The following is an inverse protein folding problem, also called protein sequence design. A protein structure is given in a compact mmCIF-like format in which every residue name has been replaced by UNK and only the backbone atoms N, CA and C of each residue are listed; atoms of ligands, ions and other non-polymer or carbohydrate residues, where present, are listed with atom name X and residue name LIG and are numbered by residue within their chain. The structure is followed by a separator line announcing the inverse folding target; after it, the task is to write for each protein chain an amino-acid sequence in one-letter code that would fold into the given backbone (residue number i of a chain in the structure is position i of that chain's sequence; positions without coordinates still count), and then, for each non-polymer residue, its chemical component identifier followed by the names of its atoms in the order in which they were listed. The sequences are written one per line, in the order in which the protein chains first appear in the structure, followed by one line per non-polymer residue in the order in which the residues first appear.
data_IF_682499928428
#
_entry.id   IF_682499928428
#
_cell.length_a   1.000
_cell.length_b   1.000
_cell.length_c   1.000
_cell.angle_alpha   90.00
_cell.angle_beta   90.00
_cell.angle_gamma   90.00
#
_symmetry.space_group_name_H-M   'P 1'
#
loop_
_entity.id
_entity.type
_entity.pdbx_description
1 polymer ?
#
# COMPACT_ATOMS: atom_id res chain seq x y z
N UNK A 1 -33.09 16.61 -5.75
CA UNK A 1 -34.77 17.06 -6.69
C UNK A 1 -35.65 17.47 -5.08
N UNK A 2 -36.81 17.85 -5.77
CA UNK A 2 -37.85 18.11 -4.64
C UNK A 2 -38.32 16.47 -4.72
N UNK A 3 -38.63 15.45 -5.36
CA UNK A 3 -39.44 14.55 -5.60
C UNK A 3 -38.03 13.54 -4.81
N UNK A 4 -36.86 14.02 -3.97
CA UNK A 4 -36.02 12.98 -2.87
C UNK A 4 -35.21 14.21 -2.24
N UNK A 5 -36.47 15.04 -1.33
CA UNK A 5 -36.03 15.85 -0.19
C UNK A 5 -34.63 16.61 -0.50
N UNK A 6 -34.22 17.20 -1.60
CA UNK A 6 -33.15 17.81 -2.05
C UNK A 6 -32.26 17.21 -1.68
N UNK A 7 -31.94 16.05 -1.58
CA UNK A 7 -30.74 15.17 -1.49
C UNK A 7 -30.28 14.80 -2.85
N UNK A 8 -28.46 14.51 -2.66
CA UNK A 8 -27.93 14.01 -3.51
C UNK A 8 -28.30 12.30 -3.99
N UNK A 9 -28.42 12.57 -5.86
CA UNK A 9 -28.81 11.03 -6.13
C UNK A 9 -28.36 10.94 -7.58
N UNK A 10 -27.99 9.73 -8.25
CA UNK A 10 -28.48 9.15 -9.64
C UNK A 10 -29.62 9.35 -10.09
N UNK A 11 -29.23 10.22 -11.40
CA UNK A 11 -30.36 9.75 -11.98
C UNK A 11 -30.34 9.50 -13.74
N UNK A 12 -30.61 8.39 -13.86
CA UNK A 12 -30.30 7.69 -15.15
C UNK A 12 -31.63 8.35 -15.95
N UNK A 13 -31.24 8.75 -17.11
CA UNK A 13 -31.97 9.25 -18.14
C UNK A 13 -32.02 8.44 -19.65
N UNK A 14 -33.34 8.13 -20.01
CA UNK A 14 -33.03 7.38 -21.45
C UNK A 14 -34.03 8.22 -22.27
N UNK A 15 -34.15 8.39 -23.50
CA UNK A 15 -35.13 8.32 -24.58
C UNK A 15 -36.10 7.21 -25.05
N UNK A 16 -37.46 7.57 -25.04
CA UNK A 16 -37.98 6.39 -25.71
C UNK A 16 -37.67 6.86 -27.23
N UNK A 17 -37.39 6.49 -28.25
CA UNK A 17 -37.57 6.29 -29.71
C UNK A 17 -38.71 5.81 -30.28
N UNK A 18 -39.20 6.29 -31.86
CA UNK A 18 -40.16 5.44 -31.97
C UNK A 18 -39.97 4.15 -33.04
N UNK A 19 -40.42 3.55 -32.93
CA UNK A 19 -40.17 2.14 -33.75
C UNK A 19 -40.21 2.04 -35.21
N UNK A 20 -40.80 3.48 -35.70
CA UNK A 20 -41.09 3.59 -36.79
C UNK A 20 -40.05 4.34 -37.34
N UNK A 21 -39.49 5.31 -36.68
CA UNK A 21 -38.27 6.30 -36.82
C UNK A 21 -37.59 6.57 -35.84
N UNK A 22 -35.88 5.65 -35.78
CA UNK A 22 -35.50 6.42 -34.54
C UNK A 22 -35.00 7.65 -34.14
N UNK A 23 -35.43 8.02 -34.73
CA UNK A 23 -34.52 9.96 -34.96
C UNK A 23 -35.76 10.22 -33.93
N UNK A 24 -37.42 9.94 -34.00
CA UNK A 24 -37.99 10.79 -33.23
C UNK A 24 -38.41 9.98 -31.88
N UNK A 25 -38.11 11.12 -30.80
CA UNK A 25 -37.98 10.90 -29.39
C UNK A 25 -39.76 11.11 -29.24
N UNK A 26 -40.39 10.11 -28.70
CA UNK A 26 -41.86 10.02 -28.17
C UNK A 26 -41.45 10.52 -26.59
N UNK A 27 -40.83 10.44 -26.10
CA UNK A 27 -40.73 10.69 -24.73
C UNK A 27 -39.31 10.34 -23.40
N UNK A 28 -39.36 9.84 -22.50
CA UNK A 28 -38.32 9.12 -21.81
C UNK A 28 -38.54 8.57 -20.31
N UNK A 29 -37.91 7.60 -20.15
CA UNK A 29 -37.63 7.45 -18.80
C UNK A 29 -36.86 7.75 -18.28
N UNK A 30 -37.16 7.73 -16.43
CA UNK A 30 -35.88 8.08 -15.62
C UNK A 30 -36.18 7.38 -14.28
N UNK A 31 -34.75 6.89 -14.01
CA UNK A 31 -35.06 5.89 -12.93
C UNK A 31 -33.69 6.80 -11.43
N UNK A 32 -34.52 6.59 -10.78
CA UNK A 32 -34.05 7.61 -9.75
C UNK A 32 -33.30 6.47 -8.49
N UNK A 33 -32.25 6.55 -8.26
CA UNK A 33 -31.60 5.46 -7.73
C UNK A 33 -31.72 6.55 -6.26
N UNK A 34 -31.64 5.07 -5.11
CA UNK A 34 -31.52 5.45 -3.74
C UNK A 34 -30.47 5.58 -3.19
N UNK A 35 -29.54 6.37 -3.84
CA UNK A 35 -28.29 6.71 -3.63
C UNK A 35 -27.36 6.33 -2.22
N UNK A 36 -28.16 7.10 -1.14
CA UNK A 36 -27.66 7.21 0.16
C UNK A 36 -27.76 5.81 0.80
N UNK A 37 -28.81 5.20 0.89
CA UNK A 37 -29.11 3.85 1.33
C UNK A 37 -28.20 2.75 0.41
N UNK A 38 -28.28 2.84 -0.64
CA UNK A 38 -26.77 1.78 -1.43
C UNK A 38 -25.47 1.98 -1.45
N UNK A 39 -25.05 3.34 -1.62
CA UNK A 39 -23.62 3.74 -1.29
C UNK A 39 -23.39 3.27 -0.28
N UNK A 40 -24.24 3.32 0.76
CA UNK A 40 -23.74 3.18 2.66
C UNK A 40 -23.73 1.69 2.87
N UNK A 41 -24.81 0.97 2.11
CA UNK A 41 -24.13 -0.41 2.22
C UNK A 41 -23.27 -1.39 1.50
N UNK A 42 -22.80 -0.34 0.16
CA UNK A 42 -21.62 -0.90 -0.05
C UNK A 42 -20.37 -0.57 0.19
N UNK A 43 -20.77 0.31 0.88
CA UNK A 43 -19.27 0.83 1.62
C UNK A 43 -19.32 0.09 3.06
N UNK A 44 -20.07 -0.34 3.76
CA UNK A 44 -20.13 -1.15 5.06
C UNK A 44 -19.78 -2.57 4.34
N UNK A 45 -20.29 -3.06 3.47
CA UNK A 45 -19.72 -4.50 3.03
C UNK A 45 -18.56 -4.76 2.53
N UNK A 46 -17.79 -3.48 1.89
CA UNK A 46 -16.72 -3.74 1.16
C UNK A 46 -15.50 -3.55 2.51
N UNK A 47 -16.50 -2.92 3.66
CA UNK A 47 -14.91 -2.84 4.53
C UNK A 47 -14.81 -3.20 5.92
N UNK A 48 -13.59 -3.91 5.93
CA UNK A 48 -12.72 -5.22 6.64
C UNK A 48 -14.12 -5.03 8.06
N UNK A 49 -14.50 -6.44 8.41
CA UNK A 49 -14.84 -6.22 9.75
C UNK A 49 -14.25 -6.64 10.71
N UNK A 50 -14.65 -6.68 12.10
CA UNK A 50 -14.16 -7.63 13.09
C UNK A 50 -14.79 -8.62 13.74
N UNK A 51 -14.77 -9.34 15.11
CA UNK A 51 -15.28 -10.27 15.78
C UNK A 51 -16.84 -10.26 15.34
N UNK A 52 -17.82 -9.31 15.76
CA UNK A 52 -18.95 -8.70 15.76
C UNK A 52 -19.29 -7.89 14.67
N UNK A 53 -19.35 -8.26 13.25
CA UNK A 53 -19.39 -8.19 12.06
C UNK A 53 -19.31 -6.42 11.80
N UNK A 54 -18.68 -5.85 12.93
CA UNK A 54 -18.72 -4.21 12.77
C UNK A 54 -17.46 -4.02 11.66
N UNK A 55 -17.39 -3.01 11.35
CA UNK A 55 -16.40 -2.35 10.19
C UNK A 55 -14.95 -2.22 11.77
N UNK A 56 -13.78 -2.44 11.19
CA UNK A 56 -13.05 -2.24 12.40
C UNK A 56 -12.96 -0.76 12.64
N UNK A 57 -12.46 -0.27 13.89
CA UNK A 57 -11.51 0.38 14.33
C UNK A 57 -11.20 1.58 13.02
N UNK A 58 -10.79 3.24 13.15
CA UNK A 58 -10.24 3.61 12.68
C UNK A 58 -9.85 3.50 11.11
N UNK A 59 -11.17 2.36 10.71
CA UNK A 59 -11.33 2.86 8.83
C UNK A 59 -12.70 2.80 8.62
N UNK A 60 -12.20 3.91 7.76
CA UNK A 60 -13.31 4.78 6.59
C UNK A 60 -12.86 4.83 5.59
N UNK A 61 -14.51 4.94 4.87
CA UNK A 61 -14.27 5.34 3.20
C UNK A 61 -14.77 6.26 2.89
N UNK A 62 -14.41 6.95 1.55
CA UNK A 62 -15.08 7.66 0.90
C UNK A 62 -15.00 7.46 -0.82
N UNK A 63 -16.83 7.87 -1.50
CA UNK A 63 -16.73 7.98 -2.76
C UNK A 63 -16.48 9.08 -3.30
N UNK A 64 -16.05 8.92 -3.81
CA UNK A 64 -15.61 10.89 -4.76
C UNK A 64 -15.81 10.69 -6.28
N UNK A 65 -16.27 11.99 -6.76
CA UNK A 65 -16.34 12.03 -8.30
C UNK A 65 -14.66 12.58 -8.53
N UNK A 66 -14.45 12.96 -9.91
CA UNK A 66 -13.18 13.45 -10.15
C UNK A 66 -12.63 14.71 -9.46
N UNK A 67 -13.77 15.58 -9.14
CA UNK A 67 -13.89 17.09 -9.43
C UNK A 67 -13.78 16.91 -7.56
N UNK A 68 -13.66 16.13 -6.98
CA UNK A 68 -13.28 15.31 -5.65
C UNK A 68 -14.75 15.84 -5.24
N UNK A 69 -15.97 15.97 -5.31
CA UNK A 69 -17.01 16.00 -4.87
C UNK A 69 -17.33 14.63 -4.23
N UNK A 70 -17.75 14.66 -2.96
CA UNK A 70 -17.98 13.21 -2.23
C UNK A 70 -19.91 12.98 -2.83
N UNK A 71 -19.52 11.67 -3.11
CA UNK A 71 -20.77 11.09 -2.97
C UNK A 71 -21.19 10.61 -2.13
N UNK A 72 -20.39 9.43 -1.04
CA UNK A 72 -20.91 8.97 0.21
C UNK A 72 -19.86 8.68 1.32
N UNK A 73 -19.43 8.85 2.17
CA UNK A 73 -18.44 8.22 3.37
C UNK A 73 -19.50 7.80 4.20
N UNK A 74 -18.12 7.08 5.25
CA UNK A 74 -18.86 6.21 6.47
C UNK A 74 -18.42 7.09 7.58
N UNK A 75 -17.53 8.29 7.64
CA UNK A 75 -17.13 9.28 8.04
C UNK A 75 -18.07 10.44 8.08
N UNK A 76 -18.70 10.78 8.99
CA UNK A 76 -19.50 11.61 9.76
C UNK A 76 -18.83 13.20 9.36
N UNK A 77 -17.81 13.49 8.95
CA UNK A 77 -17.02 15.03 8.77
C UNK A 77 -17.38 14.75 7.16
N UNK A 78 -17.83 13.91 5.89
CA UNK A 78 -17.96 13.75 4.79
C UNK A 78 -19.65 13.56 4.62
N UNK A 79 -20.18 14.41 4.52
CA UNK A 79 -21.48 14.47 3.48
C UNK A 79 -21.77 14.43 2.00
N UNK A 80 -22.38 13.60 1.31
CA UNK A 80 -22.51 14.17 0.17
C UNK A 80 -22.97 15.07 -0.50
N UNK A 81 -21.92 15.56 -1.61
CA UNK A 81 -22.23 17.04 -2.10
C UNK A 81 -20.98 17.46 -1.67
N UNK A 82 -20.12 17.37 -0.27
CA UNK A 82 -19.13 18.19 0.24
C UNK A 82 -17.70 17.85 -0.88
N UNK A 83 -16.87 18.70 -0.79
CA UNK A 83 -15.78 19.20 -1.17
C UNK A 83 -14.71 18.35 -0.35
N UNK A 84 -14.39 17.04 -1.12
CA UNK A 84 -13.39 16.13 -0.50
C UNK A 84 -11.61 16.76 -0.41
N UNK A 85 -11.50 17.92 0.88
CA UNK A 85 -10.08 17.98 0.73
C UNK A 85 -9.50 16.88 1.24
N UNK A 86 -8.64 16.57 -0.04
CA UNK A 86 -7.10 15.57 0.05
C UNK A 86 -6.22 15.90 -1.53
N UNK A 87 -5.18 15.55 -1.83
CA UNK A 87 -4.12 15.92 -2.45
C UNK A 87 -4.72 14.81 -4.00
N UNK A 88 -4.80 16.29 -4.64
CA UNK A 88 -5.22 16.03 -6.70
C UNK A 88 -4.79 14.92 -7.06
N UNK A 89 -3.76 14.65 -6.40
CA UNK A 89 -2.72 13.19 -7.11
C UNK A 89 -3.24 11.93 -7.41
N UNK A 90 -3.87 11.57 -6.36
CA UNK A 90 -5.08 11.25 -6.27
C UNK A 90 -6.15 10.60 -7.20
N UNK A 91 -6.68 12.17 -7.30
CA UNK A 91 -7.86 12.30 -8.93
C UNK A 91 -7.23 12.02 -10.31
N UNK A 92 -5.84 11.82 -10.10
CA UNK A 92 -5.21 11.69 -11.73
C UNK A 92 -4.73 10.26 -12.08
N UNK A 93 -5.76 9.05 -11.03
CA UNK A 93 -5.45 8.17 -11.67
C UNK A 93 -6.75 7.35 -12.67
N UNK A 94 -6.03 6.99 -13.95
CA UNK A 94 -6.61 6.53 -15.26
C UNK A 94 -7.58 5.47 -14.39
N UNK A 95 -8.83 5.18 -15.28
CA UNK A 95 -9.54 3.92 -15.13
C UNK A 95 -9.12 2.73 -14.62
N UNK A 96 -9.39 1.98 -13.76
CA UNK A 96 -8.65 0.97 -13.26
C UNK A 96 -7.65 1.21 -12.56
N UNK A 97 -6.70 2.25 -12.59
CA UNK A 97 -5.54 2.17 -11.77
C UNK A 97 -5.75 2.35 -10.32
N UNK A 98 -4.88 1.92 -9.05
CA UNK A 98 -4.70 1.89 -7.92
C UNK A 98 -3.50 2.24 -7.46
N UNK A 99 -3.66 3.65 -6.30
CA UNK A 99 -2.23 3.44 -5.20
C UNK A 99 -2.78 3.62 -4.17
N UNK A 100 -1.41 3.30 -3.07
CA UNK A 100 -1.62 3.25 -1.62
C UNK A 100 -0.23 3.85 -1.31
N UNK A 101 -0.79 4.60 -0.08
CA UNK A 101 0.62 5.74 0.33
C UNK A 101 -0.63 6.02 2.10
N UNK A 102 1.10 5.88 2.66
CA UNK A 102 0.83 6.40 4.12
C UNK A 102 0.81 7.89 3.83
N UNK A 103 -0.01 8.80 4.57
CA UNK A 103 -0.49 10.27 4.52
C UNK A 103 -0.84 10.76 6.06
N UNK A 104 -0.40 12.20 5.86
CA UNK A 104 -0.74 12.93 6.66
C UNK A 104 -2.19 13.43 6.39
N UNK A 105 -3.14 13.16 7.28
CA UNK A 105 -4.51 13.63 6.82
C UNK A 105 -4.95 13.79 8.38
N UNK A 106 -5.97 15.34 8.50
CA UNK A 106 -6.67 15.86 9.37
C UNK A 106 -5.57 15.71 10.97
N UNK A 107 -4.25 16.12 11.16
CA UNK A 107 -3.46 16.16 12.00
C UNK A 107 -3.23 14.81 12.51
N UNK A 108 -3.33 13.27 11.48
CA UNK A 108 -3.19 11.58 12.10
C UNK A 108 -2.11 11.35 10.55
N UNK A 109 -1.97 10.08 10.91
CA UNK A 109 -1.30 9.04 10.12
C UNK A 109 -1.93 8.15 9.32
N UNK A 110 -2.44 7.84 8.10
CA UNK A 110 -3.52 6.98 7.73
C UNK A 110 -2.61 6.13 6.56
N UNK A 111 -3.00 4.79 6.27
CA UNK A 111 -2.52 4.24 5.42
C UNK A 111 -3.89 4.48 4.52
N UNK A 112 -3.55 4.85 3.33
CA UNK A 112 -4.85 4.89 2.58
C UNK A 112 -4.97 4.27 1.02
N UNK A 113 -5.78 3.74 0.81
CA UNK A 113 -5.82 3.17 -0.63
C UNK A 113 -6.82 4.05 -1.41
N UNK A 114 -6.60 3.72 -2.97
CA UNK A 114 -7.50 4.39 -3.31
C UNK A 114 -7.36 4.04 -5.14
N UNK A 115 -8.74 3.64 -5.07
CA UNK A 115 -8.99 3.01 -7.06
C UNK A 115 -9.66 4.19 -7.27
N UNK A 116 -9.79 4.10 -9.10
CA UNK A 116 -10.04 4.40 -9.84
C UNK A 116 -11.06 3.39 -10.74
N UNK A 117 -12.53 3.81 -10.58
CA UNK A 117 -13.61 2.79 -11.25
C UNK A 117 -13.07 2.51 -12.41
N UNK A 118 -13.51 0.52 -12.91
CA UNK A 118 -12.89 0.60 -14.05
C UNK A 118 -14.12 0.08 -15.05
N UNK A 119 -15.25 0.56 -14.31
CA UNK A 119 -16.84 0.21 -15.18
C UNK A 119 -17.61 -0.95 -14.65
N UNK A 120 -18.35 -1.77 -14.71
CA UNK A 120 -18.95 -2.93 -14.80
C UNK A 120 -18.96 -3.80 -16.19
N UNK A 121 -18.95 -4.63 -16.69
CA UNK A 121 -18.38 -5.62 -17.75
C UNK A 121 -19.71 -5.61 -18.91
N UNK A 122 -20.57 -5.20 -18.40
CA UNK A 122 -22.00 -4.74 -19.03
C UNK A 122 -22.54 -3.61 -19.56
N UNK A 123 -21.66 -2.71 -18.75
CA UNK A 123 -22.79 -1.01 -18.62
C UNK A 123 -21.93 -0.21 -19.25
N UNK A 124 -20.68 -0.30 -19.02
CA UNK A 124 -19.37 0.79 -18.81
C UNK A 124 -18.33 0.70 -20.11
N UNK A 125 -18.48 0.56 -21.15
CA UNK A 125 -17.39 0.13 -22.22
C UNK A 125 -16.94 1.30 -22.80
N UNK A 126 -15.48 1.41 -23.38
CA UNK A 126 -14.90 2.51 -24.12
C UNK A 126 -15.89 3.05 -25.72
N UNK A 127 -16.82 1.91 -25.72
CA UNK A 127 -18.16 2.71 -27.01
C UNK A 127 -19.14 3.55 -26.46
N UNK A 128 -18.99 3.59 -24.92
CA UNK A 128 -20.43 4.53 -24.51
C UNK A 128 -19.77 5.86 -24.46
N UNK A 129 -20.91 6.77 -24.87
CA UNK A 129 -20.52 8.39 -24.46
C UNK A 129 -20.86 9.04 -23.35
N UNK A 130 -21.22 7.72 -22.13
CA UNK A 130 -21.33 7.90 -20.64
C UNK A 130 -20.27 8.01 -19.99
N UNK A 131 -19.19 8.56 -19.64
CA UNK A 131 -18.25 9.00 -18.42
C UNK A 131 -18.37 9.21 -17.17
N UNK A 132 -18.39 8.58 -16.39
CA UNK A 132 -17.91 9.28 -14.58
C UNK A 132 -17.35 8.27 -13.77
N UNK A 133 -16.33 8.64 -13.85
CA UNK A 133 -14.76 7.89 -12.71
C UNK A 133 -15.26 8.76 -11.96
N UNK A 134 -15.48 7.31 -11.12
CA UNK A 134 -15.52 7.63 -9.38
C UNK A 134 -14.75 6.83 -8.50
N UNK A 135 -14.11 7.53 -7.27
CA UNK A 135 -12.85 7.30 -6.70
C UNK A 135 -13.29 6.72 -5.50
N UNK A 136 -12.88 5.28 -5.42
CA UNK A 136 -12.61 4.98 -4.19
C UNK A 136 -11.42 4.89 -3.17
N UNK A 137 -11.81 6.06 -1.73
CA UNK A 137 -10.51 5.81 -0.95
C UNK A 137 -11.14 4.82 0.38
N UNK A 138 -10.08 4.34 0.68
CA UNK A 138 -10.28 3.82 2.09
C UNK A 138 -9.47 4.03 2.88
N UNK A 139 -9.40 4.35 4.09
CA UNK A 139 -8.27 5.05 5.01
C UNK A 139 -8.33 4.09 6.35
N UNK A 140 -7.45 3.59 6.53
CA UNK A 140 -7.05 2.97 8.03
C UNK A 140 -6.18 3.98 8.52
N UNK A 141 -6.85 4.57 9.80
CA UNK A 141 -5.52 4.85 11.13
C UNK A 141 -5.09 4.05 11.38
N UNK A 142 -3.92 4.90 11.60
CA UNK A 142 -2.47 4.21 11.74
C UNK A 142 -2.11 5.03 13.68
N UNK A 143 -2.23 6.39 13.49
CA UNK A 143 -1.61 7.27 14.65
C UNK A 143 -1.97 8.59 15.04
N UNK A 144 -2.19 9.37 15.79
CA UNK A 144 -2.21 10.85 15.53
C UNK A 144 -0.59 11.41 15.94
N UNK A 145 -0.62 12.28 14.73
CA UNK A 145 0.62 13.09 14.89
C UNK A 145 1.34 13.54 15.81
N UNK A 146 0.23 13.74 17.08
CA UNK A 146 0.86 14.61 18.50
C UNK A 146 1.35 13.21 19.39
N UNK A 147 0.88 12.45 19.28
CA UNK A 147 1.18 11.11 20.14
C UNK A 147 2.60 10.59 19.18
N UNK A 148 3.21 11.12 18.18
CA UNK A 148 4.40 10.92 17.83
C UNK A 148 5.83 12.07 18.37
N UNK A 149 5.33 13.03 18.60
CA UNK A 149 5.93 14.07 19.39
C UNK A 149 6.39 13.47 20.88
N UNK A 150 7.59 12.92 20.89
CA UNK A 150 8.08 12.67 21.99
C UNK A 150 8.99 14.05 22.08
N UNK A 151 8.32 14.71 23.32
CA UNK A 151 9.86 15.95 23.47
C UNK A 151 10.73 15.42 23.13
N UNK A 152 11.36 16.16 22.73
CA UNK A 152 13.10 16.00 22.61
C UNK A 152 13.66 16.38 23.95
N UNK A 153 13.98 14.94 24.94
CA UNK A 153 14.61 15.44 26.11
C UNK A 153 15.75 15.77 25.92
N UNK A 154 15.96 17.10 25.88
CA UNK A 154 17.36 17.20 25.96
C UNK A 154 18.46 17.08 24.61
N UNK A 155 18.96 17.90 24.37
CA UNK A 155 20.40 18.23 23.46
C UNK A 155 21.58 17.73 24.82
N UNK A 156 22.05 16.59 24.49
CA UNK A 156 23.33 16.17 24.30
C UNK A 156 24.14 15.16 23.54
N UNK A 157 24.81 15.77 23.09
CA UNK A 157 25.89 15.16 22.49
C UNK A 157 26.40 13.77 21.80
N UNK A 158 26.59 13.79 20.57
CA UNK A 158 27.92 13.17 19.81
C UNK A 158 28.88 12.72 20.58
N UNK A 159 28.67 11.31 21.20
CA UNK A 159 29.60 10.44 21.89
C UNK A 159 29.78 9.14 20.99
N UNK A 160 30.22 8.96 20.06
CA UNK A 160 31.30 7.82 19.37
C UNK A 160 31.81 7.56 21.09
N UNK A 161 31.41 6.10 21.56
CA UNK A 161 32.06 5.17 21.68
C UNK A 161 32.41 4.59 22.79
N UNK A 162 31.59 2.99 22.33
CA UNK A 162 31.52 2.32 23.17
C UNK A 162 31.20 2.22 24.39
N UNK A 163 29.90 1.50 24.80
CA UNK A 163 29.17 0.51 25.34
C UNK A 163 27.71 -0.26 24.28
N UNK A 164 27.82 -1.54 24.64
CA UNK A 164 27.01 -2.26 24.53
C UNK A 164 25.98 -2.50 25.66
N UNK A 165 25.43 -1.64 25.95
CA UNK A 165 24.24 -1.70 27.08
C UNK A 165 22.90 -1.60 25.99
N UNK A 166 22.74 -3.04 25.88
CA UNK A 166 21.10 -3.18 24.98
C UNK A 166 20.23 -2.80 25.84
N UNK A 167 19.62 -1.05 25.70
CA UNK A 167 18.47 -0.93 26.18
C UNK A 167 17.73 -1.95 25.47
N UNK A 168 17.15 -2.88 26.41
CA UNK A 168 15.58 -4.10 25.82
C UNK A 168 14.60 -3.43 25.16
N UNK A 169 14.34 -2.20 24.57
CA UNK A 169 13.03 -1.34 24.14
C UNK A 169 13.99 -0.66 22.83
N UNK A 170 14.79 -1.08 22.20
CA UNK A 170 15.19 -0.48 20.89
C UNK A 170 15.67 -1.84 20.35
N UNK A 171 15.72 -1.63 18.91
CA UNK A 171 16.18 -2.56 17.55
C UNK A 171 16.68 -1.44 16.61
N UNK A 172 17.88 -2.32 16.18
CA UNK A 172 18.75 -1.82 15.00
C UNK A 172 18.21 -2.14 14.37
N UNK A 173 17.93 -1.03 13.21
CA UNK A 173 16.49 -1.21 11.84
C UNK A 173 18.19 -1.36 10.49
N UNK A 174 18.34 -2.00 9.98
CA UNK A 174 19.41 -2.09 8.53
C UNK A 174 18.00 -1.60 7.44
N UNK A 175 18.26 -0.37 7.48
CA UNK A 175 17.42 0.71 6.35
C UNK A 175 18.21 0.51 5.45
N UNK A 176 17.45 0.60 3.98
CA UNK A 176 17.65 1.12 3.00
C UNK A 176 16.52 1.87 1.79
N UNK A 177 16.63 2.05 0.55
CA UNK A 177 15.56 2.63 -0.15
C UNK A 177 15.71 1.67 -1.41
N UNK A 178 14.13 1.78 -1.88
CA UNK A 178 13.16 1.33 -3.07
C UNK A 178 12.80 2.45 -3.65
N UNK A 179 13.05 3.05 -4.41
CA UNK A 179 12.45 3.81 -5.57
C UNK A 179 12.63 5.14 -4.22
N UNK A 180 11.49 5.56 -3.94
CA UNK A 180 11.22 7.10 -2.63
C UNK A 180 11.02 6.41 -1.54
N UNK A 181 10.67 5.20 -1.31
CA UNK A 181 10.43 4.21 0.01
C UNK A 181 11.72 4.32 0.70
N UNK A 182 11.75 4.51 2.02
CA UNK A 182 12.57 4.39 3.33
C UNK A 182 12.40 2.98 3.91
N UNK A 183 12.96 2.11 3.51
CA UNK A 183 12.73 0.49 4.09
C UNK A 183 13.85 0.27 4.98
N UNK A 184 13.43 -0.97 5.25
CA UNK A 184 13.93 -1.66 6.40
C UNK A 184 14.18 -3.17 6.77
N UNK A 185 15.26 -3.87 7.98
CA UNK A 185 14.72 -4.99 8.33
C UNK A 185 15.58 -4.88 9.71
N UNK A 186 14.69 -5.79 10.73
CA UNK A 186 15.32 -6.08 12.12
C UNK A 186 17.06 -6.17 11.71
N UNK A 187 18.26 -5.63 12.33
CA UNK A 187 19.46 -6.05 11.50
C UNK A 187 20.05 -7.75 11.84
N UNK A 188 19.31 -8.15 12.84
CA UNK A 188 19.38 -9.82 13.49
C UNK A 188 18.79 -10.05 12.09
N UNK A 189 18.27 -9.79 11.52
CA UNK A 189 17.30 -10.85 9.50
C UNK A 189 18.58 -10.64 9.13
N UNK A 190 19.30 -9.57 8.96
CA UNK A 190 20.21 -9.34 7.57
C UNK A 190 21.57 -9.94 7.63
N UNK A 191 22.33 -10.65 6.88
CA UNK A 191 23.28 -11.05 7.40
C UNK A 191 24.76 -10.19 6.45
N UNK A 192 23.96 -9.39 5.16
CA UNK A 192 25.09 -8.59 4.25
C UNK A 192 24.36 -8.07 3.58
N UNK A 193 25.10 -6.93 2.77
CA UNK A 193 24.80 -6.54 1.20
C UNK A 193 25.86 -6.78 0.30
N UNK A 194 25.77 -6.93 -0.86
CA UNK A 194 26.40 -7.12 -1.61
C UNK A 194 26.22 -6.49 -2.98
N UNK A 195 27.40 -6.13 -4.00
CA UNK A 195 26.59 -5.44 -5.08
C UNK A 195 26.41 -6.15 -6.31
N UNK A 196 24.87 -5.26 -6.93
CA UNK A 196 24.42 -5.97 -7.86
C UNK A 196 25.38 -6.74 -9.15
N UNK A 197 26.14 -6.20 -8.97
CA UNK A 197 27.21 -7.18 -10.15
C UNK A 197 27.23 -8.60 -9.81
N UNK A 198 27.51 -9.28 -8.71
CA UNK A 198 27.27 -10.60 -8.50
C UNK A 198 25.91 -10.95 -8.48
N UNK A 199 24.82 -10.50 -9.00
CA UNK A 199 23.61 -10.96 -9.96
C UNK A 199 23.83 -11.66 -11.36
N UNK A 200 23.55 -13.11 -10.75
CA UNK A 200 23.63 -14.20 -12.56
C UNK A 200 21.68 -14.22 -12.82
N UNK A 201 21.24 -13.40 -13.97
CA UNK A 201 20.16 -13.41 -14.57
C UNK A 201 20.38 -14.59 -14.95
N UNK A 202 19.42 -15.81 -14.68
CA UNK A 202 18.97 -17.06 -15.38
C UNK A 202 17.69 -17.08 -16.60
N UNK A 203 17.98 -17.06 -17.78
CA UNK A 203 16.54 -16.83 -18.89
C UNK A 203 16.22 -16.23 -18.64
N UNK A 204 15.30 -15.46 -19.97
CA UNK A 204 14.15 -14.49 -20.21
C UNK A 204 13.02 -14.22 -19.54
N UNK A 205 12.60 -14.49 -17.93
CA UNK A 205 11.65 -14.24 -17.39
C UNK A 205 11.08 -13.09 -17.56
N UNK A 206 9.94 -13.16 -17.45
CA UNK A 206 8.61 -11.85 -17.76
C UNK A 206 9.51 -11.15 -16.35
N UNK A 207 9.24 -9.99 -17.28
CA UNK A 207 9.48 -8.99 -16.33
C UNK A 207 9.01 -8.30 -15.28
N UNK A 208 7.57 -9.09 -15.26
CA UNK A 208 6.78 -8.70 -14.04
C UNK A 208 6.76 -9.46 -13.12
N UNK A 209 8.04 -10.69 -13.32
CA UNK A 209 7.94 -11.63 -12.21
C UNK A 209 9.31 -10.95 -10.92
N UNK A 210 8.56 -11.61 -9.67
CA UNK A 210 9.21 -11.05 -8.46
C UNK A 210 10.85 -11.32 -8.48
N UNK A 211 11.12 -12.97 -8.96
CA UNK A 211 12.50 -13.73 -8.63
C UNK A 211 13.42 -12.72 -10.39
N UNK A 212 14.81 -12.44 -10.03
CA UNK A 212 15.06 -11.46 -10.88
C UNK A 212 16.82 -12.54 -10.93
N UNK A 213 16.68 -13.61 -10.42
CA UNK A 213 17.87 -14.13 -10.67
C UNK A 213 18.77 -15.03 -9.40
N UNK A 214 19.77 -15.15 -9.85
CA UNK A 214 20.61 -15.75 -8.60
C UNK A 214 22.25 -15.55 -8.47
N UNK A 215 22.55 -15.45 -6.78
CA UNK A 215 24.13 -14.66 -6.97
C UNK A 215 24.59 -16.31 -5.76
N UNK A 216 25.82 -16.20 -6.53
CA UNK A 216 26.92 -17.32 -5.81
C UNK A 216 27.25 -16.68 -4.68
N UNK A 217 26.98 -16.91 -3.13
CA UNK A 217 27.51 -16.39 -1.94
C UNK A 217 27.90 -17.71 -1.23
N UNK A 218 28.97 -17.79 -0.61
CA UNK A 218 29.90 -18.73 0.28
C UNK A 218 29.49 -20.06 0.11
N UNK A 219 29.92 -20.05 -1.47
CA UNK A 219 29.72 -21.37 -1.99
C UNK A 219 27.81 -22.00 -2.18
N UNK A 220 27.18 -21.27 -2.17
CA UNK A 220 25.69 -20.94 -1.95
C UNK A 220 24.67 -20.42 -2.83
N UNK A 221 24.19 -21.15 -3.71
CA UNK A 221 23.64 -20.51 -4.65
C UNK A 221 22.31 -19.83 -3.61
N UNK A 222 21.86 -18.40 -3.98
CA UNK A 222 20.85 -17.54 -3.29
C UNK A 222 20.23 -16.98 -4.24
N UNK A 223 18.43 -17.02 -4.47
CA UNK A 223 17.71 -16.92 -5.32
C UNK A 223 18.09 -15.23 -4.75
N UNK A 224 17.64 -14.34 -5.90
CA UNK A 224 17.56 -13.02 -5.51
C UNK A 224 15.93 -12.32 -5.91
N UNK A 225 15.08 -11.32 -5.19
CA UNK A 225 14.00 -11.38 -5.97
C UNK A 225 13.99 -9.56 -5.72
N UNK A 226 12.97 -9.14 -6.61
CA UNK A 226 12.09 -7.39 -6.78
C UNK A 226 11.08 -7.48 -6.34
N UNK A 227 11.13 -6.70 -5.05
CA UNK A 227 9.61 -6.44 -4.28
C UNK A 227 9.02 -5.11 -4.57
N UNK A 228 9.73 -4.12 -5.45
CA UNK A 228 9.15 -3.24 -6.11
C UNK A 228 7.68 -3.06 -6.36
N UNK A 229 7.09 -3.88 -7.21
CA UNK A 229 6.18 -4.17 -7.26
C UNK A 229 5.04 -4.15 -6.08
N UNK A 230 5.46 -4.98 -4.76
CA UNK A 230 4.46 -5.42 -3.77
C UNK A 230 4.40 -4.18 -2.84
N UNK A 231 5.41 -3.37 -3.14
CA UNK A 231 5.64 -1.85 -2.04
C UNK A 231 4.67 -0.99 -2.80
N UNK A 232 3.91 -0.67 -4.30
CA UNK A 232 3.52 -0.14 -5.52
C UNK A 232 3.80 1.04 -5.71
N UNK A 233 5.72 0.87 -5.94
CA UNK A 233 6.47 1.92 -6.21
C UNK A 233 6.44 2.07 -7.91
N UNK A 234 6.39 3.06 -8.24
CA UNK A 234 6.20 3.68 -9.93
C UNK A 234 7.76 2.93 -9.92
N UNK A 235 7.87 2.44 -11.36
CA UNK A 235 8.83 2.01 -12.12
C UNK A 235 9.58 3.16 -12.43
N UNK A 236 10.07 3.87 -11.41
CA UNK A 236 11.22 4.60 -11.55
C UNK A 236 12.17 4.24 -12.14
N UNK A 237 13.05 4.32 -13.19
CA UNK A 237 14.23 3.61 -13.89
C UNK A 237 15.32 4.03 -12.99
N UNK A 238 15.08 3.91 -11.71
CA UNK A 238 16.58 4.32 -10.65
C UNK A 238 17.16 2.09 -10.88
N UNK A 239 18.42 2.49 -11.53
CA UNK A 239 19.23 0.82 -11.16
C UNK A 239 19.17 0.24 -10.04
N UNK A 240 19.23 -0.93 -9.61
CA UNK A 240 19.39 -1.02 -8.29
C UNK A 240 20.91 -1.63 -8.52
N UNK A 241 21.45 -1.20 -7.49
CA UNK A 241 22.69 -1.11 -6.96
C UNK A 241 23.66 -2.22 -5.84
N UNK A 242 22.53 -2.92 -4.99
CA UNK A 242 22.58 -3.89 -4.25
C UNK A 242 21.82 -5.01 -4.22
N UNK A 243 22.10 -5.50 -3.02
CA UNK A 243 21.54 -7.04 -2.95
C UNK A 243 22.13 -7.20 -1.70
N UNK A 244 20.56 -6.80 -0.74
CA UNK A 244 20.53 -7.29 0.83
C UNK A 244 20.29 -8.98 0.92
N UNK A 245 21.09 -9.88 1.44
CA UNK A 245 21.20 -11.09 1.71
C UNK A 245 20.64 -10.92 3.43
N UNK A 246 19.13 -11.78 3.26
CA UNK A 246 18.18 -11.91 4.36
C UNK A 246 18.28 -13.39 4.78
N UNK A 247 18.31 -13.68 6.03
CA UNK A 247 17.61 -15.31 6.33
C UNK A 247 16.21 -15.14 6.42
N UNK A 248 15.29 -16.71 5.96
CA UNK A 248 14.27 -16.92 5.92
C UNK A 248 13.88 -18.04 6.15
N UNK A 249 12.58 -18.16 7.00
CA UNK A 249 11.91 -19.36 6.84
C UNK A 249 12.68 -20.52 8.22
N UNK A 250 11.60 -21.54 8.91
CA UNK A 250 12.42 -22.40 10.06
C UNK A 250 14.27 -23.10 9.45
N UNK A 251 14.08 -22.85 7.94
CA UNK A 251 15.36 -23.73 7.97
C UNK A 251 16.62 -22.78 7.63
N UNK A 252 16.55 -21.24 7.85
CA UNK A 252 17.89 -20.50 8.02
C UNK A 252 18.19 -20.05 6.62
N UNK A 253 17.35 -20.33 5.62
CA UNK A 253 17.49 -20.46 4.25
C UNK A 253 18.01 -18.71 3.51
N UNK A 254 18.85 -18.33 3.00
CA UNK A 254 19.01 -16.85 2.49
C UNK A 254 17.83 -16.63 1.51
N UNK A 255 17.88 -15.48 1.38
CA UNK A 255 17.47 -14.86 0.23
C UNK A 255 17.95 -12.94 -0.40
N UNK A 256 18.03 -12.95 -1.29
CA UNK A 256 18.56 -11.68 -1.60
C UNK A 256 17.35 -10.78 -2.63
N UNK A 257 17.45 -9.50 -2.11
CA UNK A 257 16.39 -8.06 -2.08
C UNK A 257 17.26 -7.36 -2.95
N UNK A 258 16.39 -7.22 -4.24
CA UNK A 258 17.01 -5.92 -4.64
C UNK A 258 16.86 -4.76 -4.39
N UNK A 259 17.85 -3.43 -3.92
CA UNK A 259 17.54 -2.36 -2.84
C UNK A 259 18.33 -1.15 -4.31
N UNK A 260 18.09 0.26 -4.14
CA UNK A 260 18.65 1.18 -5.13
C UNK A 260 19.85 1.77 -4.18
N UNK A 261 19.54 1.53 -3.16
CA UNK A 261 20.70 2.07 -2.19
C UNK A 261 20.74 1.78 -0.64
N UNK A 262 21.82 1.52 0.15
CA UNK A 262 21.95 1.41 1.70
C UNK A 262 21.62 2.64 2.09
N UNK A 263 20.71 2.51 3.70
CA UNK A 263 20.44 3.81 4.39
C UNK A 263 21.70 3.71 5.37
N UNK A 264 21.37 4.35 6.67
CA UNK A 264 21.97 4.43 8.10
C UNK A 264 21.40 3.19 9.12
N UNK A 265 21.92 2.67 9.41
CA UNK A 265 21.43 1.62 10.86
C UNK A 265 21.02 2.37 12.26
N UNK A 266 19.86 3.11 12.10
CA UNK A 266 19.15 3.76 13.06
C UNK A 266 18.49 2.64 14.44
N UNK A 267 18.96 3.19 15.16
CA UNK A 267 18.34 2.28 16.73
C UNK A 267 16.76 2.99 16.88
N UNK A 268 16.20 2.20 16.72
CA UNK A 268 14.54 2.85 17.14
C UNK A 268 14.23 2.10 18.23
N UNK A 269 13.61 2.80 18.94
CA UNK A 269 12.83 2.78 20.21
C UNK A 269 11.41 2.08 20.10
N UNK A 270 11.13 1.07 20.88
CA UNK A 270 9.85 0.15 20.60
C UNK A 270 8.12 1.00 20.56
N UNK A 271 8.41 2.25 21.42
CA UNK A 271 7.45 2.76 21.64
C UNK A 271 6.91 3.63 20.54
N UNK A 272 7.92 4.01 19.83
CA UNK A 272 7.59 4.32 17.98
C UNK A 272 7.63 3.68 17.23
N UNK A 273 7.63 2.16 17.04
CA UNK A 273 6.97 1.36 16.55
C UNK A 273 5.62 1.16 16.51
N UNK A 274 4.58 1.24 15.26
CA UNK A 274 3.46 0.48 15.13
C UNK A 274 3.49 -0.55 13.93
N UNK A 275 2.75 -1.50 15.31
CA UNK A 275 2.97 -2.84 13.79
C UNK A 275 1.21 -2.57 13.25
N UNK A 276 1.81 -2.81 12.00
CA UNK A 276 0.76 -2.94 10.45
C UNK A 276 -0.48 -3.75 10.83
N UNK A 277 -0.63 -4.77 11.65
CA UNK A 277 -1.20 -5.81 11.04
C UNK A 277 -2.43 -5.49 12.05
N UNK A 278 -2.40 -4.79 13.22
CA UNK A 278 -3.86 -4.29 13.73
C UNK A 278 -4.54 -3.37 12.52
N UNK A 279 -3.67 -2.50 11.81
CA UNK A 279 -4.80 -1.44 11.03
C UNK A 279 -4.66 -1.82 9.13
N UNK A 280 -3.78 -2.58 8.70
CA UNK A 280 -3.53 -2.69 7.33
C UNK A 280 -4.54 -3.72 6.85
N UNK A 281 -5.28 -3.84 6.16
CA UNK A 281 -5.91 -5.11 5.38
C UNK A 281 -5.92 -5.62 4.23
N UNK A 282 -5.35 -6.71 4.81
CA UNK A 282 -4.43 -7.69 3.38
C UNK A 282 -3.44 -8.25 3.49
N UNK A 283 -3.80 -9.48 3.19
CA UNK A 283 -1.81 -10.51 3.39
C UNK A 283 -1.51 -10.26 2.57
N UNK A 284 -1.35 -9.19 1.34
CA UNK A 284 -0.34 -8.96 0.22
C UNK A 284 0.71 -7.70 1.07
N UNK A 285 0.84 -6.82 1.92
CA UNK A 285 1.54 -5.96 2.44
C UNK A 285 2.89 -7.13 2.78
N UNK A 286 4.15 -6.48 3.02
CA UNK A 286 5.54 -6.89 3.13
C UNK A 286 5.77 -5.82 4.18
N UNK A 287 5.05 -5.28 4.76
CA UNK A 287 5.59 -4.13 5.91
C UNK A 287 4.98 -4.86 7.13
N UNK A 288 5.13 -4.64 7.91
CA UNK A 288 5.62 -5.45 9.82
C UNK A 288 4.92 -4.54 10.36
N UNK A 289 5.72 -3.21 10.67
CA UNK A 289 5.71 -2.08 10.93
C UNK A 289 6.04 -0.87 10.72
N UNK A 290 5.55 0.22 11.49
CA UNK A 290 6.44 1.45 10.63
C UNK A 290 6.91 2.36 11.91
N UNK A 291 7.87 2.78 11.93
CA UNK A 291 8.46 4.00 12.69
C UNK A 291 8.49 5.39 11.95
N UNK A 292 7.76 6.32 12.66
CA UNK A 292 7.06 7.31 12.46
C UNK A 292 8.49 8.91 12.93
N UNK A 293 8.91 9.92 11.96
CA UNK A 293 9.31 10.63 12.17
C UNK A 293 9.70 11.35 13.46
N UNK A 294 10.77 12.00 14.13
CA UNK A 294 10.11 12.71 15.42
C UNK A 294 9.76 14.35 15.51
N UNK A 295 9.18 14.75 16.44
CA UNK A 295 8.70 16.81 16.24
C UNK A 295 10.47 17.10 16.35
N UNK A 296 10.85 17.75 15.43
CA UNK A 296 11.75 18.35 14.69
C UNK A 296 12.91 17.93 13.78
N UNK A 297 13.16 16.55 13.26
CA UNK A 297 13.66 15.94 12.43
C UNK A 297 12.85 16.48 10.79
N UNK A 298 14.39 16.62 10.50
CA UNK A 298 14.72 17.26 8.63
C UNK A 298 13.96 16.59 7.89
N UNK A 299 13.62 15.55 7.84
CA UNK A 299 13.24 14.60 7.32
C UNK A 299 11.46 14.18 7.95
N UNK A 300 10.76 14.09 7.16
CA UNK A 300 9.50 14.37 7.84
C UNK A 300 8.93 12.26 6.89
N UNK A 301 10.21 11.84 6.48
CA UNK A 301 9.55 10.68 6.01
C UNK A 301 9.62 9.27 6.92
N UNK A 302 8.45 8.51 6.66
CA UNK A 302 8.24 7.52 7.42
C UNK A 302 9.14 5.88 7.09
N UNK A 303 9.79 5.15 8.22
CA UNK A 303 10.61 4.27 7.65
C UNK A 303 9.60 2.96 8.27
N UNK A 304 9.63 2.02 7.01
CA UNK A 304 8.72 0.93 7.06
C UNK A 304 9.35 -0.16 7.17
N UNK A 305 9.27 -1.20 8.50
CA UNK A 305 9.84 -2.49 8.47
C UNK A 305 9.56 -3.37 7.62
N UNK A 306 10.30 -4.20 7.18
CA UNK A 306 9.67 -5.31 6.07
C UNK A 306 9.16 -6.65 7.49
N UNK A 307 8.47 -7.48 7.30
CA UNK A 307 8.81 -8.83 7.72
C UNK A 307 9.26 -10.04 6.57
N UNK A 308 10.17 -10.59 7.25
CA UNK A 308 10.94 -11.84 6.84
C UNK A 308 10.05 -12.40 6.21
N UNK A 309 9.24 -13.01 7.35
CA UNK A 309 7.92 -13.85 7.55
C UNK A 309 7.01 -13.67 6.08
N UNK A 310 6.28 -12.45 6.05
CA UNK A 310 5.06 -12.28 5.22
C UNK A 310 6.19 -11.96 3.46
N UNK A 311 7.33 -12.15 3.37
CA UNK A 311 8.06 -12.07 2.55
C UNK A 311 8.43 -13.78 2.05
N UNK A 312 8.53 -14.47 3.05
CA UNK A 312 8.50 -16.40 2.68
C UNK A 312 7.13 -16.79 2.37
N UNK A 313 6.04 -16.35 2.72
CA UNK A 313 4.87 -16.84 3.09
C UNK A 313 4.27 -16.08 1.39
N UNK A 314 4.12 -15.22 1.01
CA UNK A 314 4.02 -14.34 -0.03
C UNK A 314 4.52 -14.51 -1.43
N UNK A 315 5.89 -14.61 -1.12
CA UNK A 315 6.80 -14.59 -2.28
C UNK A 315 7.64 -15.94 -2.56
N UNK A 316 7.80 -16.69 -1.68
CA UNK A 316 8.53 -17.59 -2.15
C UNK A 316 8.25 -19.40 -1.63
N UNK A 317 6.91 -19.32 -1.54
CA UNK A 317 5.46 -20.03 -1.48
C UNK A 317 6.27 -21.61 -2.16
N UNK A 318 6.69 -22.50 -0.97
CA UNK A 318 7.47 -23.54 -1.17
C UNK A 318 7.07 -24.62 -2.05
N UNK A 319 5.44 -24.65 -1.98
CA UNK A 319 5.03 -25.76 -2.57
C UNK A 319 4.76 -25.10 -4.50
N UNK A 320 5.20 -24.33 -4.80
CA UNK A 320 4.70 -23.49 -6.28
C UNK A 320 5.37 -23.46 -7.56
N UNK A 321 6.97 -22.86 -6.20
CA UNK A 321 8.05 -22.17 -7.30
C UNK A 321 8.86 -22.97 -7.13
N UNK A 322 10.01 -23.28 -8.21
CA UNK A 322 10.73 -23.84 -8.55
C UNK A 322 12.14 -23.77 -7.92
N UNK A 323 12.05 -23.24 -6.66
CA UNK A 323 12.92 -22.83 -5.95
C UNK A 323 13.32 -23.54 -4.85
N UNK A 324 13.17 -24.95 -4.72
CA UNK A 324 14.17 -26.36 -4.02
C UNK A 324 14.89 -26.40 -4.67
N UNK A 325 16.51 -26.25 -3.99
CA UNK A 325 17.82 -26.61 -4.04
C UNK A 325 17.46 -27.89 -4.22
N UNK A 326 17.82 -28.96 -5.59
CA UNK A 326 17.96 -30.29 -5.49
C UNK A 326 19.30 -30.26 -4.52
N UNK A 327 19.09 -31.01 -3.62
CA UNK A 327 19.98 -32.08 -2.85
C UNK A 327 20.67 -32.54 -3.30
N UNK A 328 22.07 -32.56 -3.62
CA UNK A 328 22.82 -33.52 -4.61
C UNK A 328 23.23 -34.52 -3.29
N UNK A 329 22.79 -35.72 -3.67
CA UNK A 329 23.34 -36.99 -3.48
C UNK A 329 24.63 -36.93 -4.01
N UNK A 330 25.51 -36.92 -2.65
CA UNK A 330 26.80 -37.38 -2.90
C UNK A 330 26.55 -38.75 -2.55
N UNK A 331 26.68 -39.59 -3.71
CA UNK A 331 27.25 -40.54 -3.76
C UNK A 331 28.52 -40.67 -4.22
#
# INVERSE_FOLDING_TARGET
TSLYDAKHTYIYNAPIRSLDNEDKVLGGIGVVFDSEVQFAAMIQESLPKGANEEVKEGLFAVLATKEQTVIASNNAHYGAGDFFEIDKKFFELKKGESLSEIIEYDAKYYALGVQCSKGYREYKSDKDDYSNDVYSFVFSYISDIEETKVEAASEYVLEREGSIESNENSADIASFYIGSHWLGFHAEDVIESIHIDELRSTIQLDKNHHYKGSVIYKDQMIYVIDIQNFINENVDDKAYEEIIIIRFGASDSLIGILVNSLGDIPEVQMDRVRLLDKYVVGDRTLIESMVFPMGGDASKKVLSILSVEKISDNLVKPERTHMIPRKIAVG
#
